data_IF_118210623928
#
_entry.id   IF_118210623928
#
_cell.length_a   1.000
_cell.length_b   1.000
_cell.length_c   1.000
_cell.angle_alpha   90.00
_cell.angle_beta   90.00
_cell.angle_gamma   90.00
#
_symmetry.space_group_name_H-M   'P 1'
#
loop_
_entity.id
_entity.type
_entity.pdbx_description
1 polymer ?
#
# COMPACT_ATOMS: atom_id res chain seq x y z
N UNK A 1 10.33 0.01 4.99
CA UNK A 1 9.64 -1.21 5.17
C UNK A 1 8.76 -1.58 4.68
N UNK A 2 8.44 -2.86 4.31
CA UNK A 2 6.79 -3.30 3.85
C UNK A 2 6.07 -3.28 5.05
N UNK A 3 4.55 -2.63 4.97
CA UNK A 3 3.70 -2.64 6.14
C UNK A 3 2.48 -3.82 5.19
N UNK A 4 2.23 -4.90 5.91
CA UNK A 4 1.29 -5.50 5.77
C UNK A 4 -0.36 -5.57 6.41
N UNK A 5 -1.11 -4.77 5.65
CA UNK A 5 -2.72 -4.60 7.02
C UNK A 5 -3.26 -5.50 7.69
N UNK A 6 -3.63 -5.79 8.24
CA UNK A 6 -3.90 -6.96 9.78
C UNK A 6 -5.14 -7.32 9.27
N UNK A 7 -6.03 -6.70 7.96
CA UNK A 7 -7.25 -7.13 7.54
C UNK A 7 -7.01 -7.65 6.53
N UNK A 8 -5.91 -8.54 6.17
CA UNK A 8 -5.23 -9.52 5.40
C UNK A 8 -5.61 -10.57 5.80
N UNK A 9 -7.11 -11.26 5.10
CA UNK A 9 -7.00 -12.90 6.06
C UNK A 9 -7.10 -13.78 4.43
N UNK A 10 -7.07 -15.14 4.77
CA UNK A 10 -7.05 -15.74 3.47
C UNK A 10 -8.08 -15.54 2.19
N UNK A 11 -9.45 -14.93 2.89
CA UNK A 11 -10.27 -14.61 1.60
C UNK A 11 -10.19 -13.27 1.35
N UNK A 12 -9.84 -12.28 2.13
CA UNK A 12 -9.99 -10.73 1.88
C UNK A 12 -8.85 -10.11 1.81
N UNK A 13 -9.27 -8.90 1.30
CA UNK A 13 -7.91 -7.62 1.34
C UNK A 13 -6.55 -7.93 1.54
N UNK A 14 -5.84 -8.45 0.61
CA UNK A 14 -4.51 -8.68 0.43
C UNK A 14 -3.58 -7.80 0.37
N UNK A 15 -3.21 -6.13 1.01
CA UNK A 15 -2.67 -5.24 0.98
C UNK A 15 -1.49 -5.33 1.74
N UNK A 16 0.12 -4.78 1.28
CA UNK A 16 1.33 -4.17 1.50
C UNK A 16 1.28 -2.37 0.95
N UNK A 17 1.60 -1.92 1.88
CA UNK A 17 2.07 -0.73 1.96
C UNK A 17 3.41 -0.36 2.48
N UNK A 18 4.40 0.55 1.79
CA UNK A 18 5.96 0.78 1.55
C UNK A 18 5.74 2.40 1.71
N UNK A 19 6.12 3.00 2.72
CA UNK A 19 6.24 4.28 2.92
C UNK A 19 8.29 4.48 3.42
N UNK A 20 8.63 4.91 2.04
CA UNK A 20 9.87 4.63 1.69
C UNK A 20 10.45 6.29 2.82
N UNK A 21 11.63 6.60 2.54
CA UNK A 21 12.07 7.88 3.62
C UNK A 21 12.25 9.09 2.74
N UNK A 22 12.56 8.66 1.33
CA UNK A 22 12.67 9.70 -0.15
C UNK A 22 12.12 8.59 -1.15
N UNK A 23 10.64 9.16 -1.99
CA UNK A 23 10.30 8.61 -3.25
C UNK A 23 8.65 8.13 -2.65
N UNK A 24 8.11 7.68 -3.86
CA UNK A 24 6.59 8.14 -3.95
C UNK A 24 6.14 6.48 -2.82
N UNK A 25 5.16 6.68 -2.23
CA UNK A 25 4.43 5.92 -1.38
C UNK A 25 4.19 4.13 -2.35
N UNK A 26 4.17 2.85 -2.10
CA UNK A 26 4.58 2.03 -2.78
C UNK A 26 3.28 0.87 -2.00
N UNK A 27 2.02 0.57 -3.28
CA UNK A 27 0.94 -0.45 -2.60
C UNK A 27 1.13 -1.77 -3.57
N UNK A 28 1.19 -2.93 -3.02
CA UNK A 28 1.00 -4.06 -3.52
C UNK A 28 0.21 -5.07 -3.14
N UNK A 29 -0.17 -6.23 -3.62
CA UNK A 29 -0.35 -7.59 -3.20
C UNK A 29 0.53 -7.96 -2.37
N UNK A 30 -0.28 -8.72 -0.95
CA UNK A 30 0.49 -9.24 -0.44
C UNK A 30 1.00 -10.82 -0.17
N UNK A 31 0.10 -11.71 -1.38
CA UNK A 31 0.05 -12.83 -1.50
C UNK A 31 0.97 -12.98 -3.27
N UNK A 32 1.03 -11.94 -3.80
CA UNK A 32 1.84 -11.58 -4.79
C UNK A 32 3.43 -10.32 -4.46
N UNK A 33 4.05 -10.86 -3.95
CA UNK A 33 5.22 -9.81 -3.65
C UNK A 33 6.02 -9.64 -4.72
N UNK A 34 6.12 -10.10 -5.71
CA UNK A 34 6.73 -10.07 -7.08
C UNK A 34 5.70 -9.53 -8.33
N UNK A 35 4.76 -9.33 -7.85
CA UNK A 35 3.79 -8.80 -8.68
C UNK A 35 3.84 -7.31 -8.91
N UNK A 36 2.63 -6.80 -9.91
CA UNK A 36 3.44 -5.11 -10.24
C UNK A 36 2.99 -4.29 -9.08
N UNK A 37 3.61 -3.24 -8.97
CA UNK A 37 3.58 -2.51 -7.48
C UNK A 37 3.16 -1.12 -8.24
N UNK A 38 1.63 -0.56 -7.02
CA UNK A 38 1.25 0.53 -7.98
C UNK A 38 2.34 1.73 -7.10
N UNK A 39 2.67 2.68 -7.44
CA UNK A 39 3.70 3.92 -6.71
C UNK A 39 2.71 5.13 -6.82
N UNK A 40 2.37 5.92 -5.53
CA UNK A 40 1.67 7.01 -5.37
C UNK A 40 2.59 8.51 -5.03
N UNK A 41 2.83 9.61 -5.81
CA UNK A 41 3.36 10.58 -4.63
C UNK A 41 3.20 10.86 -3.14
N UNK A 42 3.77 11.57 -2.49
CA UNK A 42 3.01 11.39 -0.99
C UNK A 42 2.22 12.24 -0.62
N UNK A 43 1.66 13.29 -1.56
CA UNK A 43 0.81 14.07 -1.87
C UNK A 43 -0.61 13.63 -2.06
N UNK A 44 -0.53 12.80 -3.33
CA UNK A 44 -1.65 11.81 -3.70
C UNK A 44 -2.48 11.15 -2.69
N UNK A 45 -1.18 10.45 -2.11
CA UNK A 45 -1.20 9.22 -0.39
C UNK A 45 -1.77 10.27 0.48
N UNK A 46 -1.44 11.68 0.98
CA UNK A 46 -2.00 11.91 1.81
C UNK A 46 -3.52 12.44 1.59
N UNK A 47 -4.13 12.91 0.41
CA UNK A 47 -5.02 13.47 0.01
C UNK A 47 -5.91 12.03 -0.08
N UNK A 48 -5.48 11.28 -0.19
CA UNK A 48 -6.23 9.76 -0.47
C UNK A 48 -6.36 9.29 0.97
N UNK A 49 -5.83 9.27 2.01
CA UNK A 49 -6.09 9.18 3.42
C UNK A 49 -6.79 10.08 3.81
N UNK A 50 -7.20 11.72 3.32
CA UNK A 50 -8.21 12.38 4.00
C UNK A 50 -9.60 12.37 3.51
N UNK A 51 -9.90 11.29 2.36
CA UNK A 51 -10.95 10.73 1.99
C UNK A 51 -11.71 9.65 2.35
N UNK A 52 -11.11 9.21 3.24
CA UNK A 52 -11.81 7.77 4.27
C UNK A 52 -12.91 8.14 4.33
N UNK A 53 -14.00 7.73 3.91
CA UNK A 53 -15.78 7.32 4.45
C UNK A 53 -15.31 6.42 5.20
#
# INVERSE_FOLDING_TARGET
MWRTSSYSSENGSCVSVRFPSAGPVAVRDSKHPSGPQLAFPENAWAAFLQHRK
#
